data_IF_930359452539
#
_entry.id   IF_930359452539
#
_cell.length_a   1.000
_cell.length_b   1.000
_cell.length_c   1.000
_cell.angle_alpha   90.00
_cell.angle_beta   90.00
_cell.angle_gamma   90.00
#
_symmetry.space_group_name_H-M   'P 1'
#
loop_
_entity.id
_entity.type
_entity.pdbx_description
1 polymer ?
#
# COMPACT_ATOMS: atom_id res chain seq x y z
N UNK A 1 -18.81 10.78 5.06
CA UNK A 1 -18.12 10.11 5.11
C UNK A 1 -17.36 10.10 4.45
N UNK A 2 -15.77 10.57 3.48
CA UNK A 2 -15.19 10.74 2.89
C UNK A 2 -15.13 9.05 1.97
N UNK A 3 -14.65 9.53 0.59
CA UNK A 3 -14.38 7.97 0.12
C UNK A 3 -13.25 7.85 0.32
N UNK A 4 -12.22 6.83 0.23
CA UNK A 4 -10.70 6.69 0.02
C UNK A 4 -9.97 7.42 -0.98
N UNK A 5 -10.67 7.41 -2.19
CA UNK A 5 -10.54 8.13 -3.32
C UNK A 5 -10.06 9.81 -3.18
N UNK A 6 -10.92 10.23 -2.03
CA UNK A 6 -11.12 11.78 -1.68
C UNK A 6 -10.08 11.85 -0.62
N UNK A 7 -9.63 10.68 -0.01
CA UNK A 7 -8.67 10.71 1.35
C UNK A 7 -7.48 10.97 0.89
N UNK A 8 -7.21 9.95 -0.38
CA UNK A 8 -6.00 9.86 -0.97
C UNK A 8 -5.43 11.18 -1.83
N UNK A 9 -6.34 11.87 -2.02
CA UNK A 9 -6.27 13.31 -2.80
C UNK A 9 -5.98 14.31 -1.82
N UNK A 10 -6.10 14.12 -0.11
CA UNK A 10 -6.02 15.20 0.23
C UNK A 10 -4.70 14.86 1.54
N UNK A 11 -3.75 13.37 1.02
CA UNK A 11 -2.96 13.23 2.08
C UNK A 11 -1.89 13.38 1.38
N UNK A 12 -0.88 12.99 2.02
CA UNK A 12 0.91 13.97 1.23
C UNK A 12 1.24 12.36 0.79
N UNK A 13 1.61 11.95 -0.69
CA UNK A 13 1.68 11.03 -1.38
C UNK A 13 3.19 10.58 -1.12
N UNK A 14 3.70 11.24 -0.53
CA UNK A 14 5.39 11.10 -0.20
C UNK A 14 5.32 9.98 0.79
N UNK A 15 4.42 10.12 1.70
CA UNK A 15 4.06 9.20 3.00
C UNK A 15 2.88 8.11 3.34
N UNK A 16 2.02 8.24 2.12
CA UNK A 16 0.83 7.81 1.68
C UNK A 16 0.77 6.79 0.62
N UNK A 17 0.67 5.48 0.73
CA UNK A 17 0.36 4.94 -0.62
C UNK A 17 -1.28 4.06 -0.79
N UNK A 18 -1.70 4.21 -1.88
CA UNK A 18 -2.62 3.65 -2.20
C UNK A 18 -2.60 2.50 -2.69
N UNK A 19 -2.60 1.24 -1.94
CA UNK A 19 -2.25 -0.29 -1.97
C UNK A 19 -3.23 -0.87 -3.10
N UNK A 20 -4.59 -1.00 -2.75
CA UNK A 20 -5.70 -1.03 -3.68
C UNK A 20 -6.65 -0.55 -3.35
N UNK A 21 -8.20 -0.68 -3.67
CA UNK A 21 -9.34 -0.24 -3.36
C UNK A 21 -9.59 0.26 -1.90
N UNK A 22 -9.14 -0.84 -0.72
CA UNK A 22 -9.68 -1.48 0.21
C UNK A 22 -8.75 -0.56 0.61
N UNK A 23 -7.42 -0.17 0.56
CA UNK A 23 -5.97 0.17 1.64
C UNK A 23 -5.44 1.51 0.84
N UNK A 24 -5.36 2.22 2.31
CA UNK A 24 -4.70 3.82 1.89
C UNK A 24 -3.95 3.60 3.25
N UNK A 25 -2.31 3.59 3.00
CA UNK A 25 -1.16 3.02 4.30
C UNK A 25 -0.25 4.23 4.32
N UNK A 26 0.23 4.44 5.40
CA UNK A 26 0.98 5.25 5.47
C UNK A 26 2.35 4.54 5.51
N UNK A 27 3.46 5.06 5.31
CA UNK A 27 5.12 4.49 4.90
C UNK A 27 5.50 3.55 6.40
N UNK A 28 5.32 4.18 7.45
CA UNK A 28 5.50 3.86 8.83
C UNK A 28 5.04 2.67 9.19
N UNK A 29 3.48 2.40 8.33
CA UNK A 29 2.98 1.58 9.14
C UNK A 29 3.37 -0.06 8.50
N UNK A 30 4.04 0.31 7.51
CA UNK A 30 4.69 -1.38 7.23
C UNK A 30 5.75 -2.57 7.69
N UNK A 31 5.16 -3.35 8.03
CA UNK A 31 5.87 -4.26 8.52
C UNK A 31 6.86 -4.98 7.93
N UNK A 32 6.13 -5.48 6.64
CA UNK A 32 7.31 -6.15 5.45
C UNK A 32 5.86 -6.36 4.04
N UNK A 33 7.13 -6.18 3.50
CA UNK A 33 6.56 -6.15 1.81
C UNK A 33 7.08 -7.75 1.13
N UNK A 34 6.41 -8.73 0.94
CA UNK A 34 6.37 -9.70 0.46
C UNK A 34 6.17 -10.00 -1.15
N UNK A 35 6.93 -10.69 -1.99
CA UNK A 35 6.41 -11.41 -3.15
C UNK A 35 5.06 -12.15 -3.41
N UNK A 36 4.21 -12.41 -4.31
CA UNK A 36 3.16 -12.90 -4.27
C UNK A 36 3.21 -13.59 -5.44
N UNK A 37 2.07 -14.34 -5.68
CA UNK A 37 1.89 -14.84 -6.75
C UNK A 37 1.22 -13.92 -7.81
N UNK A 38 2.28 -14.72 -9.27
CA UNK A 38 1.35 -13.51 -10.29
C UNK A 38 2.02 -12.08 -10.44
N UNK A 39 3.36 -12.36 -9.71
CA UNK A 39 3.64 -10.96 -9.69
C UNK A 39 3.33 -10.03 -8.90
N UNK A 40 2.19 -10.05 -8.36
CA UNK A 40 1.46 -9.01 -7.05
C UNK A 40 2.91 -8.94 -5.97
N UNK A 41 2.42 -8.21 -4.89
CA UNK A 41 2.83 -7.90 -3.64
C UNK A 41 2.53 -8.00 -2.57
N UNK A 42 2.29 -8.85 -1.18
CA UNK A 42 2.04 -8.64 0.29
C UNK A 42 2.34 -7.92 0.97
N UNK A 43 1.75 -7.18 1.63
CA UNK A 43 2.27 -6.15 2.64
C UNK A 43 1.43 -6.60 3.71
N UNK A 44 2.24 -6.58 4.78
CA UNK A 44 1.77 -6.83 6.56
C UNK A 44 2.15 -5.44 7.40
N UNK A 45 1.15 -5.05 8.71
CA UNK A 45 1.61 -3.93 8.92
C UNK A 45 1.90 -4.08 10.50
N UNK A 46 2.33 -3.49 11.07
CA UNK A 46 3.43 -3.52 11.87
C UNK A 46 1.78 -3.84 13.30
N UNK A 47 0.90 -2.66 13.08
CA UNK A 47 -0.13 -3.10 13.99
C UNK A 47 -1.38 -4.05 14.23
N UNK A 48 -1.46 -4.80 12.80
CA UNK A 48 -2.36 -5.31 12.10
C UNK A 48 -1.75 -6.64 11.44
N UNK A 49 -1.33 -7.75 12.38
CA UNK A 49 -0.09 -8.65 11.56
C UNK A 49 -0.93 -9.42 10.90
N UNK A 50 -2.24 -9.76 11.23
CA UNK A 50 -3.24 -10.61 10.81
C UNK A 50 -3.98 -9.87 9.32
N UNK A 51 -3.80 -8.76 8.69
CA UNK A 51 -3.85 -8.49 7.76
C UNK A 51 -3.20 -8.47 6.52
N UNK A 52 -3.58 -8.82 5.69
CA UNK A 52 -2.54 -9.37 4.19
C UNK A 52 -3.31 -8.25 3.22
N UNK A 53 -2.50 -7.30 2.73
CA UNK A 53 -2.86 -6.45 1.76
C UNK A 53 -2.18 -6.82 0.11
N UNK A 54 -2.88 -7.18 -0.54
CA UNK A 54 -2.35 -7.63 -1.84
C UNK A 54 -2.47 -6.64 -2.66
N UNK A 55 -1.08 -6.28 -3.33
CA UNK A 55 -1.07 -5.72 -4.38
C UNK A 55 -0.93 -5.82 -5.45
N UNK A 56 -1.97 -5.18 -6.36
CA UNK A 56 -1.57 -5.99 -7.75
C UNK A 56 -0.55 -6.12 -8.55
N UNK A 57 -0.12 -6.61 -9.48
CA UNK A 57 0.41 -5.99 -10.35
C UNK A 57 1.31 -4.87 -10.93
N UNK A 58 0.12 -4.10 -11.31
CA UNK A 58 0.21 -2.81 -12.18
C UNK A 58 0.95 -1.68 -10.70
N UNK A 59 0.06 -1.98 -9.39
CA UNK A 59 0.28 -1.17 -8.50
C UNK A 59 1.71 -1.42 -7.73
N UNK A 60 2.26 -2.72 -7.59
CA UNK A 60 3.44 -3.63 -7.44
C UNK A 60 4.63 -2.86 -7.83
N UNK A 61 4.61 -2.21 -9.29
CA UNK A 61 5.74 -1.39 -9.71
C UNK A 61 5.30 -0.19 -9.45
N UNK A 62 4.49 0.02 -9.35
CA UNK A 62 4.39 1.82 -8.58
C UNK A 62 5.10 1.69 -7.17
N UNK A 63 4.35 0.95 -6.12
CA UNK A 63 4.95 0.57 -4.81
C UNK A 63 6.47 1.02 -5.06
N UNK A 64 7.48 -0.27 -6.20
CA UNK A 64 8.74 0.05 -5.38
C UNK A 64 9.30 1.03 -5.54
N UNK A 65 8.98 1.34 -7.21
CA UNK A 65 8.94 3.47 -7.45
C UNK A 65 8.74 3.85 -6.35
N UNK A 66 7.65 4.02 -5.48
CA UNK A 66 7.61 5.18 -4.64
C UNK A 66 8.59 4.80 -3.40
N UNK A 67 8.57 3.51 -3.10
CA UNK A 67 10.03 3.14 -1.88
C UNK A 67 11.01 3.77 -2.20
N UNK A 68 11.59 3.62 -3.60
CA UNK A 68 12.80 3.79 -4.31
C UNK A 68 13.06 5.14 -4.81
N UNK A 69 12.31 5.87 -4.18
CA UNK A 69 12.70 7.56 -4.52
C UNK A 69 13.36 8.00 -3.59
#
# INVERSE_FOLDING_TARGET
PYSLDELESQLNPDVFFRANRQYLIHIDSILSINNWFNSRLKIRLKKYPDVEIIVSRERAAELKGWLDR
#
